data_IF_982745527234
#
_entry.id   IF_982745527234
#
_cell.length_a   1.000
_cell.length_b   1.000
_cell.length_c   1.000
_cell.angle_alpha   90.00
_cell.angle_beta   90.00
_cell.angle_gamma   90.00
#
_symmetry.space_group_name_H-M   'P 1'
#
loop_
_entity.id
_entity.type
_entity.pdbx_description
1 polymer ?
#
# COMPACT_ATOMS: atom_id res chain seq x y z
N UNK A 1 -12.18 -14.49 5.73
CA UNK A 1 -13.00 -13.28 5.13
C UNK A 1 -13.68 -13.63 4.22
N UNK A 2 -14.85 -13.01 3.78
CA UNK A 2 -15.80 -13.42 2.64
C UNK A 2 -14.94 -12.70 1.56
N UNK A 3 -15.42 -12.66 0.26
CA UNK A 3 -14.61 -11.43 -0.71
C UNK A 3 -15.31 -10.60 -1.03
N UNK A 4 -16.62 -10.87 -0.24
CA UNK A 4 -17.50 -9.14 -0.56
C UNK A 4 -17.10 -8.11 0.43
N UNK A 5 -16.08 -8.39 1.47
CA UNK A 5 -15.62 -7.33 2.55
C UNK A 5 -14.76 -6.93 1.73
N UNK A 6 -13.77 -7.01 0.60
CA UNK A 6 -12.61 -6.48 -0.16
C UNK A 6 -12.82 -5.33 -0.93
N UNK A 7 -12.11 -3.87 -0.06
CA UNK A 7 -12.29 -2.72 -0.75
C UNK A 7 -12.14 -2.98 -1.98
N UNK A 8 -12.45 -1.84 -3.28
CA UNK A 8 -12.11 -1.50 -4.26
C UNK A 8 -10.36 -1.14 -4.37
N UNK A 9 -9.24 -1.29 -5.34
CA UNK A 9 -8.73 -0.94 -5.43
C UNK A 9 -8.55 0.27 -6.09
N UNK A 10 -7.99 1.43 -5.77
CA UNK A 10 -8.50 2.27 -6.51
C UNK A 10 -8.02 2.70 -7.73
N UNK A 11 -8.47 3.03 -8.60
CA UNK A 11 -8.21 3.30 -9.66
C UNK A 11 -7.99 4.74 -10.34
N UNK A 12 -6.43 4.92 -10.84
CA UNK A 12 -5.97 6.42 -11.15
C UNK A 12 -5.88 6.69 -12.92
N UNK A 13 -6.65 8.17 -12.76
CA UNK A 13 -6.62 8.75 -14.44
C UNK A 13 -5.09 8.48 -15.11
N UNK A 14 -5.51 8.01 -16.13
CA UNK A 14 -4.30 7.80 -17.54
C UNK A 14 -3.76 8.90 -17.25
N UNK A 15 -2.20 8.82 -17.42
CA UNK A 15 -1.14 10.28 -17.32
C UNK A 15 -1.51 10.71 -15.62
N UNK A 16 -2.16 10.52 -15.03
CA UNK A 16 -1.63 10.74 -13.35
C UNK A 16 0.02 10.30 -12.53
N UNK A 17 0.19 11.27 -12.39
CA UNK A 17 1.70 11.50 -11.70
C UNK A 17 2.10 11.64 -10.32
N UNK A 18 2.12 11.12 -9.34
CA UNK A 18 2.40 10.77 -7.91
C UNK A 18 3.74 11.93 -7.62
N UNK A 19 3.60 13.30 -7.42
CA UNK A 19 4.97 14.67 -7.01
C UNK A 19 5.29 13.55 -5.83
N UNK A 20 6.81 13.58 -5.77
CA UNK A 20 7.55 12.97 -4.18
C UNK A 20 8.80 14.03 -4.73
N UNK A 21 9.43 14.21 -3.36
CA UNK A 21 10.51 14.75 -3.39
C UNK A 21 11.12 13.98 -2.11
N UNK A 22 12.55 14.37 -2.17
CA UNK A 22 13.51 13.47 -1.10
C UNK A 22 13.28 13.77 -0.05
N UNK A 23 13.58 13.21 1.23
CA UNK A 23 13.90 14.20 2.57
C UNK A 23 15.39 14.59 2.45
N UNK A 24 15.42 16.24 3.23
CA UNK A 24 16.59 16.62 2.89
C UNK A 24 17.47 16.37 4.49
N UNK A 25 18.65 16.25 4.23
CA UNK A 25 19.76 15.94 5.16
C UNK A 25 19.59 14.08 6.02
N UNK A 26 18.96 12.81 4.90
CA UNK A 26 19.07 11.70 5.13
C UNK A 26 18.99 11.32 3.61
N UNK A 27 19.13 10.30 3.76
CA UNK A 27 19.85 8.85 2.41
C UNK A 27 18.19 8.25 2.12
N UNK A 28 17.96 8.80 0.80
CA UNK A 28 16.41 8.62 0.28
C UNK A 28 16.44 8.05 -1.04
N UNK A 29 16.13 7.14 -1.88
CA UNK A 29 16.40 6.67 -3.19
C UNK A 29 14.72 7.31 -2.98
N UNK A 30 15.18 7.29 -4.91
CA UNK A 30 13.51 7.91 -5.64
C UNK A 30 12.43 7.13 -5.12
N UNK A 31 12.68 5.46 -5.52
CA UNK A 31 11.22 4.79 -5.27
C UNK A 31 10.90 4.89 -3.70
N UNK A 32 11.60 4.93 -2.48
CA UNK A 32 11.47 5.03 -1.17
C UNK A 32 10.51 6.39 -1.19
N UNK A 33 11.04 7.37 -1.27
CA UNK A 33 10.64 8.75 -1.43
C UNK A 33 9.01 8.31 -2.45
N UNK A 34 9.01 8.01 -3.03
CA UNK A 34 7.67 7.80 -4.19
C UNK A 34 6.65 6.71 -3.11
N UNK A 35 6.92 5.79 -2.64
CA UNK A 35 6.34 4.52 -2.05
C UNK A 35 6.05 5.50 -1.04
N UNK A 36 6.52 6.42 -0.36
CA UNK A 36 6.32 7.29 0.61
C UNK A 36 4.84 8.10 0.74
N UNK A 37 5.22 8.57 -0.24
CA UNK A 37 4.10 10.05 -1.01
C UNK A 37 3.04 8.95 -1.07
N UNK A 38 3.08 8.01 -2.21
CA UNK A 38 1.69 7.31 -2.03
C UNK A 38 0.91 6.67 -1.07
N UNK A 39 1.95 6.60 0.01
CA UNK A 39 0.93 6.27 1.34
C UNK A 39 0.32 7.27 1.90
N UNK A 40 0.71 8.62 1.72
CA UNK A 40 -0.29 9.72 2.10
C UNK A 40 -1.42 9.71 1.57
N UNK A 41 -1.68 8.93 0.55
CA UNK A 41 -3.19 8.72 0.13
C UNK A 41 -3.79 7.77 0.58
N UNK A 42 -5.03 8.12 1.44
CA UNK A 42 -5.94 7.07 2.31
C UNK A 42 -6.51 6.20 1.55
N UNK A 43 -6.89 5.94 0.49
CA UNK A 43 -6.95 5.11 -0.32
C UNK A 43 -6.27 3.71 -0.62
N UNK A 44 -5.13 4.22 -1.21
CA UNK A 44 -3.55 3.70 -0.97
C UNK A 44 -3.38 3.06 0.03
N UNK A 45 -3.55 3.44 1.12
CA UNK A 45 -2.84 3.10 2.32
C UNK A 45 -3.53 2.14 3.15
N UNK A 46 -5.41 2.08 2.67
CA UNK A 46 -6.48 1.47 3.46
C UNK A 46 -6.24 0.00 2.51
N UNK A 47 -6.07 0.47 1.28
CA UNK A 47 -5.61 -1.00 0.78
C UNK A 47 -4.64 -1.85 0.70
N UNK A 48 -3.49 -1.41 0.88
CA UNK A 48 -2.17 -1.59 1.66
C UNK A 48 -2.22 -2.56 2.54
N UNK A 49 -2.62 -1.60 3.72
CA UNK A 49 -3.21 -2.41 5.22
C UNK A 49 -4.48 -3.72 4.75
N UNK A 50 -5.46 -3.63 3.91
CA UNK A 50 -6.26 -4.44 3.93
C UNK A 50 -5.42 -5.73 3.01
N UNK A 51 -4.65 -5.84 2.50
CA UNK A 51 -3.73 -6.62 1.70
C UNK A 51 -2.78 -7.17 2.42
N UNK A 52 -2.17 -6.45 3.34
CA UNK A 52 -1.53 -7.08 4.39
C UNK A 52 -1.81 -8.03 5.14
N UNK A 53 -3.32 -7.51 6.19
CA UNK A 53 -3.91 -8.16 7.28
C UNK A 53 -4.23 -9.58 6.51
N UNK A 54 -4.49 -9.53 5.09
CA UNK A 54 -5.31 -10.59 4.46
C UNK A 54 -3.86 -11.77 4.79
N UNK A 55 -3.00 -11.23 4.00
CA UNK A 55 -1.29 -11.89 3.93
C UNK A 55 -1.27 -12.89 5.49
N UNK A 56 -1.22 -11.88 6.46
CA UNK A 56 -1.18 -12.72 7.69
C UNK A 56 -1.99 -13.43 7.87
N UNK A 57 -3.03 -12.97 7.83
CA UNK A 57 -4.15 -14.10 8.17
C UNK A 57 -4.18 -15.23 7.35
N UNK A 58 -4.04 -15.30 6.15
CA UNK A 58 -3.69 -16.42 5.26
C UNK A 58 -2.21 -17.46 6.07
N UNK A 59 -1.39 -16.49 6.28
CA UNK A 59 -0.09 -17.48 6.68
C UNK A 59 -0.55 -18.14 7.76
N UNK A 60 -0.68 -17.45 8.75
CA UNK A 60 -1.58 -18.28 10.10
C UNK A 60 -2.14 -18.77 9.85
N UNK A 61 -3.05 -19.01 9.18
CA UNK A 61 -3.98 -20.25 8.90
C UNK A 61 -2.99 -21.63 7.91
N UNK A 62 -2.33 -21.02 6.84
CA UNK A 62 -1.60 -22.37 6.54
C UNK A 62 -0.46 -22.80 7.12
N UNK A 63 0.06 -22.02 8.54
CA UNK A 63 0.71 -22.93 9.64
C UNK A 63 -0.10 -23.01 10.53
N UNK A 64 -0.87 -25.19 10.22
CA UNK A 64 -1.21 -25.77 11.30
C UNK A 64 0.35 -25.79 12.14
N UNK A 65 0.00 -26.34 13.59
CA UNK A 65 0.77 -26.68 14.40
C UNK A 65 1.58 -27.95 13.84
#
# INVERSE_FOLDING_TARGET
MKFKDMPKSPVFPLGYRWGFEKRKGVYESEVTALVRKMLEDKDIREDQRFAWERWRTEDRLTKKP
#
